data_IF_718884380821
#
_entry.id   IF_718884380821
#
_cell.length_a   1.000
_cell.length_b   1.000
_cell.length_c   1.000
_cell.angle_alpha   90.00
_cell.angle_beta   90.00
_cell.angle_gamma   90.00
#
_symmetry.space_group_name_H-M   'P 1'
#
loop_
_entity.id
_entity.type
_entity.pdbx_description
1 polymer ?
#
# COMPACT_ATOMS: atom_id res chain seq x y z
N UNK A 1 -9.75 4.83 -12.75
CA UNK A 1 -9.11 3.66 -13.40
C UNK A 1 -7.91 3.08 -13.49
N UNK A 2 -7.75 1.87 -12.67
CA UNK A 2 -6.36 1.39 -12.97
C UNK A 2 -5.04 1.94 -13.24
N UNK A 3 -4.54 2.61 -14.22
CA UNK A 3 -3.21 4.09 -14.35
C UNK A 3 -3.36 4.82 -13.22
N UNK A 4 -4.15 5.41 -12.58
CA UNK A 4 -4.16 6.77 -11.55
C UNK A 4 -3.81 6.14 -10.39
N UNK A 5 -4.26 4.82 -9.89
CA UNK A 5 -3.89 4.32 -8.80
C UNK A 5 -2.66 4.06 -8.90
N UNK A 6 -2.00 3.54 -9.77
CA UNK A 6 -0.57 2.98 -9.86
C UNK A 6 0.22 4.50 -9.64
N UNK A 7 -0.13 4.94 -10.43
CA UNK A 7 0.38 6.56 -10.76
C UNK A 7 0.51 7.01 -9.10
N UNK A 8 -0.43 7.45 -8.40
CA UNK A 8 -0.46 7.60 -6.92
C UNK A 8 0.20 6.57 -6.39
N UNK A 9 0.58 5.50 -5.90
CA UNK A 9 1.46 4.56 -5.05
C UNK A 9 2.63 4.67 -5.65
N UNK A 10 3.09 5.02 -6.93
CA UNK A 10 4.64 5.30 -7.50
C UNK A 10 4.85 7.15 -6.90
N UNK A 11 3.75 7.92 -6.43
CA UNK A 11 3.96 8.95 -6.17
C UNK A 11 4.04 8.62 -4.44
N UNK A 12 3.42 7.56 -3.78
CA UNK A 12 3.64 7.28 -2.13
C UNK A 12 5.25 6.87 -2.05
N UNK A 13 5.43 6.24 -3.00
CA UNK A 13 7.06 5.99 -3.09
C UNK A 13 7.87 6.39 -3.16
N UNK A 14 7.79 7.47 -3.41
CA UNK A 14 8.89 8.76 -3.46
C UNK A 14 8.89 9.50 -2.52
N UNK A 15 6.97 10.01 -2.33
CA UNK A 15 7.60 10.87 -1.36
C UNK A 15 7.33 10.62 0.13
N UNK A 16 7.09 9.21 0.31
CA UNK A 16 6.99 8.79 2.21
C UNK A 16 5.86 9.02 2.39
N UNK A 17 4.64 9.81 2.11
CA UNK A 17 3.05 10.53 2.53
C UNK A 17 2.51 8.98 2.69
N UNK A 18 2.62 8.73 3.80
CA UNK A 18 1.09 7.42 4.40
C UNK A 18 -0.25 7.84 3.61
N UNK A 19 -0.53 7.53 2.82
CA UNK A 19 -1.79 7.24 1.72
C UNK A 19 -3.01 6.53 2.48
N UNK A 20 -2.70 6.46 3.84
CA UNK A 20 -3.83 5.54 4.56
C UNK A 20 -4.31 3.96 4.55
N UNK A 21 -4.69 3.38 5.12
CA UNK A 21 -5.06 1.80 5.36
C UNK A 21 -5.77 1.62 4.22
N UNK A 22 -7.07 2.55 3.83
CA UNK A 22 -7.97 2.56 3.01
C UNK A 22 -8.15 2.73 1.85
N UNK A 23 -6.57 3.38 1.08
CA UNK A 23 -6.50 3.53 -0.14
C UNK A 23 -5.42 2.67 -0.80
N UNK A 24 -4.61 1.60 0.47
CA UNK A 24 -3.77 0.66 -0.13
C UNK A 24 -4.54 -0.58 -0.03
N UNK A 25 -6.02 -0.42 0.72
CA UNK A 25 -6.70 -2.08 0.84
C UNK A 25 -7.51 -2.00 -0.84
N UNK A 26 -7.80 -0.56 -0.90
CA UNK A 26 -8.76 -0.30 -2.75
C UNK A 26 -7.69 -0.81 -3.60
N UNK A 27 -6.75 -0.25 -3.21
CA UNK A 27 -5.48 -0.41 -4.25
C UNK A 27 -5.05 -1.93 -4.36
N UNK A 28 -5.12 -2.92 -3.16
CA UNK A 28 -5.01 -4.43 -3.01
C UNK A 28 -5.56 -5.48 -3.42
N UNK A 29 -6.99 -4.70 -3.88
CA UNK A 29 -7.97 -6.02 -4.21
C UNK A 29 -8.17 -5.18 -5.82
N UNK A 30 -7.61 -4.60 -6.20
CA UNK A 30 -7.64 -3.99 -7.74
C UNK A 30 -7.41 -5.08 -8.43
N UNK A 31 -5.76 -5.28 -8.32
CA UNK A 31 -4.64 -5.88 -9.35
C UNK A 31 -3.24 -6.37 -8.68
N UNK A 32 -3.20 -7.71 -9.03
CA UNK A 32 -1.85 -8.24 -7.86
C UNK A 32 -0.76 -7.54 -8.59
N UNK A 33 -0.55 -6.56 -9.49
CA UNK A 33 0.44 -5.79 -10.16
C UNK A 33 0.58 -4.76 -8.93
N UNK A 34 -0.59 -4.41 -8.07
CA UNK A 34 -0.19 -3.07 -7.53
C UNK A 34 -0.06 -3.68 -5.83
N UNK A 35 0.04 -4.73 -5.65
CA UNK A 35 0.50 -5.77 -4.42
C UNK A 35 1.69 -5.63 -4.26
N UNK A 36 2.31 -6.02 -5.59
CA UNK A 36 3.55 -6.08 -5.39
C UNK A 36 4.33 -4.40 -5.15
N UNK A 37 3.90 -3.42 -5.35
CA UNK A 37 4.31 -2.22 -5.02
C UNK A 37 3.91 -1.96 -3.65
N UNK A 38 2.59 -2.13 -3.57
CA UNK A 38 2.31 -1.71 -2.00
C UNK A 38 2.78 -2.96 -1.27
N UNK A 39 3.37 -3.66 -1.19
CA UNK A 39 4.49 -4.92 -0.50
C UNK A 39 5.46 -4.28 -0.35
N UNK A 40 6.50 -3.74 -1.59
CA UNK A 40 7.48 -2.90 -1.39
C UNK A 40 7.48 -1.51 -0.79
N UNK A 41 6.21 -0.65 -0.95
CA UNK A 41 6.39 0.28 0.10
C UNK A 41 6.10 0.03 1.04
N UNK A 42 5.29 -0.52 1.70
CA UNK A 42 5.53 -0.89 2.86
C UNK A 42 6.87 -1.75 3.81
N UNK A 43 7.21 -2.54 3.31
CA UNK A 43 8.93 -2.65 3.45
C UNK A 43 9.91 -1.27 3.52
N UNK A 44 9.72 -0.41 2.59
CA UNK A 44 10.08 0.74 2.55
C UNK A 44 10.14 1.83 3.61
N UNK A 45 8.15 1.46 4.79
CA UNK A 45 7.72 2.59 5.16
C UNK A 45 7.41 1.88 6.06
N UNK A 46 8.36 0.98 7.25
CA UNK A 46 7.65 0.50 8.31
C UNK A 46 6.79 1.06 9.16
N UNK A 47 7.41 2.64 9.40
CA UNK A 47 6.63 3.46 9.98
C UNK A 47 5.28 3.58 10.36
N UNK A 48 4.79 3.03 9.16
CA UNK A 48 3.17 3.37 8.79
C UNK A 48 2.23 2.79 9.36
N UNK A 49 2.68 1.49 10.32
CA UNK A 49 2.00 0.19 11.21
C UNK A 49 1.25 -0.35 10.40
N UNK A 50 1.29 -0.91 8.92
CA UNK A 50 0.39 -1.93 8.20
C UNK A 50 1.13 -3.13 8.07
N UNK A 51 0.80 -3.94 8.54
CA UNK A 51 0.79 -5.50 7.71
C UNK A 51 0.17 -5.95 6.75
N UNK A 52 0.84 -7.04 6.66
CA UNK A 52 -0.07 -7.71 5.28
C UNK A 52 -0.17 -9.42 6.58
N UNK A 53 -1.18 -9.74 7.44
CA UNK A 53 -1.49 -11.36 7.42
C UNK A 53 -2.56 -12.09 6.43
N UNK A 54 -2.16 -13.08 6.57
CA UNK A 54 -2.84 -13.62 5.84
C UNK A 54 -3.43 -13.11 4.26
N UNK A 55 -2.84 -12.04 4.07
CA UNK A 55 -3.01 -12.07 2.59
C UNK A 55 -3.78 -10.51 2.72
N UNK A 56 -4.33 -10.13 4.11
CA UNK A 56 -5.42 -8.80 4.11
C UNK A 56 -4.08 -8.12 4.80
N UNK A 57 -4.88 -6.85 4.05
CA UNK A 57 -4.33 -5.54 5.25
C UNK A 57 -5.15 -5.05 6.37
N UNK A 58 -4.02 -4.42 7.32
CA UNK A 58 -4.30 -4.33 8.86
C UNK A 58 -3.14 -3.38 8.84
N UNK A 59 -4.19 -2.53 10.56
CA UNK A 59 -3.49 -1.51 11.28
C UNK A 59 -2.65 -2.72 12.15
N UNK A 60 -1.06 -2.13 12.23
CA UNK A 60 -0.05 -3.10 13.57
C UNK A 60 -0.61 -2.19 14.47
N UNK A 61 -1.24 -2.30 15.53
CA UNK A 61 -1.15 -1.25 16.94
C UNK A 61 -0.29 -2.36 17.63
N UNK A 62 0.54 -2.00 18.34
CA UNK A 62 1.55 -2.87 19.08
C UNK A 62 0.48 -2.76 21.09
#
# INVERSE_FOLDING_TARGET
>A
MRPERMQKLKVVANSGQNPGLDFLDRCWNDDPALQIVIKKVLVKFPQWGIAIVDGVLMKWNE
#
